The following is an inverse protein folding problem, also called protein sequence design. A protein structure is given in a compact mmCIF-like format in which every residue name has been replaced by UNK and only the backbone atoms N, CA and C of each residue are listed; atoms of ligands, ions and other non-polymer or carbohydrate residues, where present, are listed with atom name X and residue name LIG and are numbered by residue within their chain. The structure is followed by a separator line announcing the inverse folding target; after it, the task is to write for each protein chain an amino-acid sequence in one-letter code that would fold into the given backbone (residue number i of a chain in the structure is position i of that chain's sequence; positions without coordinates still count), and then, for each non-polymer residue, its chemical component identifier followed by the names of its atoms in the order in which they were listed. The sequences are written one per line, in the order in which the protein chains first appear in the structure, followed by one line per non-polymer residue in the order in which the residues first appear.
data_IF_198176672255
#
_entry.id   IF_198176672255
#
_cell.length_a   1.000
_cell.length_b   1.000
_cell.length_c   1.000
_cell.angle_alpha   90.00
_cell.angle_beta   90.00
_cell.angle_gamma   90.00
#
_symmetry.space_group_name_H-M   'P 1'
#
loop_
_entity.id
_entity.type
_entity.pdbx_description
1 polymer ?
#
# COMPACT_ATOMS: atom_id res chain seq x y z
N UNK A 1 0.92 26.90 0.02
CA UNK A 1 0.70 25.87 0.68
C UNK A 1 1.89 25.13 0.33
N UNK A 2 3.35 25.51 0.40
CA UNK A 2 4.60 24.87 0.37
C UNK A 2 5.34 24.80 1.87
N UNK A 3 4.84 24.84 3.06
CA UNK A 3 5.53 24.81 4.13
C UNK A 3 5.40 23.96 5.28
N UNK A 4 3.98 23.04 4.62
CA UNK A 4 3.92 21.84 5.81
C UNK A 4 4.58 20.28 5.40
N UNK A 5 4.55 20.35 3.91
CA UNK A 5 5.53 19.59 3.49
C UNK A 5 6.63 19.00 4.14
N UNK A 6 7.55 20.64 4.45
CA UNK A 6 8.68 20.50 5.45
C UNK A 6 8.69 19.98 6.86
N UNK A 7 7.64 20.14 7.58
CA UNK A 7 7.66 19.70 8.85
C UNK A 7 7.17 18.19 8.70
N UNK A 8 6.38 17.76 7.88
CA UNK A 8 6.29 16.12 8.02
C UNK A 8 7.46 15.58 7.16
N UNK A 9 8.52 16.03 6.51
CA UNK A 9 9.65 15.30 5.63
C UNK A 9 10.68 15.60 6.82
N UNK A 10 10.60 16.84 8.00
CA UNK A 10 11.66 16.80 9.07
C UNK A 10 11.58 15.83 9.90
N UNK A 11 10.16 15.15 10.37
CA UNK A 11 9.47 14.22 11.25
C UNK A 11 9.99 12.63 10.64
N UNK A 12 9.97 12.56 9.74
CA UNK A 12 10.05 11.40 9.26
C UNK A 12 12.28 11.46 8.96
N UNK A 13 12.59 12.45 8.66
CA UNK A 13 13.95 12.46 8.67
C UNK A 13 14.68 11.88 9.67
N UNK A 14 13.97 12.23 11.37
CA UNK A 14 14.33 12.66 12.89
C UNK A 14 13.75 10.66 13.39
N UNK A 15 13.33 10.42 12.74
CA UNK A 15 12.61 9.09 13.44
C UNK A 15 13.15 7.84 13.43
N UNK A 16 13.77 7.65 15.00
CA UNK A 16 14.33 6.48 14.87
C UNK A 16 13.90 5.18 14.38
N UNK A 17 12.36 5.06 13.86
CA UNK A 17 11.61 3.72 13.32
C UNK A 17 11.53 4.30 11.95
N UNK A 18 12.10 4.36 10.99
CA UNK A 18 12.15 5.38 9.63
C UNK A 18 11.34 4.09 8.81
N UNK A 19 12.25 2.36 8.90
CA UNK A 19 12.32 2.10 7.92
C UNK A 19 10.91 0.65 8.72
N UNK A 20 9.71 0.35 7.56
CA UNK A 20 8.39 -0.40 7.47
C UNK A 20 9.31 -1.98 8.39
N UNK A 21 10.30 -2.31 7.64
CA UNK A 21 11.20 -3.98 7.70
C UNK A 21 11.84 -3.67 8.76
N UNK A 22 12.23 -2.63 9.77
CA UNK A 22 12.70 -2.80 11.11
C UNK A 22 11.64 -2.33 12.09
N UNK A 23 10.46 -2.98 11.85
CA UNK A 23 9.49 -2.59 12.76
C UNK A 23 9.11 -3.69 13.25
N UNK A 24 9.44 -3.75 14.52
CA UNK A 24 9.00 -4.91 15.40
C UNK A 24 8.01 -5.65 15.32
N UNK A 25 7.11 -4.69 15.07
CA UNK A 25 5.27 -5.28 15.15
C UNK A 25 5.14 -6.02 13.87
N UNK A 26 5.46 -5.45 13.01
CA UNK A 26 5.39 -5.81 11.52
C UNK A 26 6.41 -7.59 11.79
N UNK A 27 7.74 -7.33 11.41
CA UNK A 27 8.06 -8.22 11.79
C UNK A 27 7.41 -9.15 12.78
N UNK A 28 7.19 -9.08 13.99
CA UNK A 28 6.26 -9.93 14.48
C UNK A 28 4.97 -10.35 14.04
N UNK A 29 4.19 -9.62 13.50
CA UNK A 29 3.43 -9.73 12.93
C UNK A 29 3.49 -10.98 11.68
N UNK A 30 4.59 -10.78 10.82
CA UNK A 30 4.80 -11.53 9.84
C UNK A 30 5.41 -12.78 10.56
N UNK A 31 6.14 -12.93 11.27
CA UNK A 31 7.05 -14.28 12.05
C UNK A 31 5.72 -15.04 12.49
N UNK A 32 4.93 -14.67 13.08
CA UNK A 32 3.76 -15.18 14.19
C UNK A 32 2.22 -15.75 12.79
N UNK A 33 2.37 -15.20 11.73
CA UNK A 33 0.90 -15.37 10.89
C UNK A 33 1.20 -15.12 9.35
N UNK A 34 1.81 -14.11 8.45
CA UNK A 34 1.91 -14.24 7.13
C UNK A 34 2.72 -14.90 7.00
N UNK A 35 3.87 -15.59 7.67
CA UNK A 35 5.35 -16.18 7.24
C UNK A 35 6.16 -15.06 6.87
N UNK A 36 5.89 -14.86 5.41
CA UNK A 36 6.58 -14.00 3.90
C UNK A 36 5.83 -12.58 3.58
N UNK A 37 6.82 -12.03 2.65
CA UNK A 37 5.61 -10.92 1.79
C UNK A 37 5.38 -11.54 0.83
N UNK A 38 4.08 -11.49 0.41
CA UNK A 38 3.10 -12.09 -0.81
C UNK A 38 2.79 -13.58 -1.30
N UNK A 39 2.47 -14.14 0.56
CA UNK A 39 2.08 -15.26 0.45
C UNK A 39 0.40 -15.69 -0.09
N UNK A 40 -0.13 -16.57 0.14
CA UNK A 40 -1.54 -16.57 -0.10
C UNK A 40 -2.42 -16.19 0.95
N UNK A 41 -1.92 -16.39 1.94
CA UNK A 41 -3.10 -15.14 3.29
C UNK A 41 -2.68 -13.96 3.12
N UNK A 42 -1.50 -13.47 2.76
CA UNK A 42 -1.23 -11.65 2.52
C UNK A 42 -2.04 -11.09 1.78
N UNK A 43 -1.65 -11.94 0.66
CA UNK A 43 -2.49 -11.72 -0.53
C UNK A 43 -4.10 -11.85 -0.54
N UNK A 44 -4.68 -12.28 -0.22
CA UNK A 44 -6.00 -12.60 0.73
C UNK A 44 -6.70 -11.03 1.42
N UNK A 45 -5.49 -10.84 2.48
CA UNK A 45 -5.82 -9.60 3.52
C UNK A 45 -5.81 -8.54 3.25
N UNK A 46 -4.25 -8.22 2.52
CA UNK A 46 -3.74 -7.10 2.78
C UNK A 46 -3.66 -6.87 1.01
N UNK A 47 -3.59 -7.26 -0.05
CA UNK A 47 -4.05 -6.81 -1.25
C UNK A 47 -5.07 -7.03 -1.84
N UNK A 48 -5.50 -5.85 -2.87
CA UNK A 48 -7.18 -5.87 -3.42
C UNK A 48 -6.28 -6.32 -4.97
N UNK A 49 -7.95 -7.00 -5.02
CA UNK A 49 -8.18 -7.32 -6.99
C UNK A 49 -8.26 -5.83 -7.48
N UNK A 50 -7.91 -5.30 -8.32
CA UNK A 50 -8.29 -4.05 -8.73
C UNK A 50 -9.18 -4.03 -9.98
N UNK A 51 -9.16 -5.68 -10.48
CA UNK A 51 -9.77 -5.45 -11.98
C UNK A 51 -11.40 -6.33 -11.64
N UNK A 52 -11.29 -6.27 -10.14
CA UNK A 52 -12.60 -6.99 -9.85
C UNK A 52 -13.42 -5.54 -9.38
N UNK A 53 -12.76 -4.26 -9.02
CA UNK A 53 -13.67 -3.13 -9.41
C UNK A 53 -14.85 -2.63 -10.51
N UNK A 54 -15.97 -2.77 -10.17
CA UNK A 54 -16.90 -2.15 -10.93
C UNK A 54 -16.62 -0.46 -11.24
N UNK A 55 -16.15 -0.28 -12.07
CA UNK A 55 -15.92 1.60 -12.79
C UNK A 55 -16.63 1.77 -13.22
N UNK A 56 -17.75 2.85 -13.04
CA UNK A 56 -18.55 3.51 -13.88
C UNK A 56 -17.86 3.89 -15.45
N UNK A 57 -18.46 4.20 -16.32
CA UNK A 57 -17.16 4.53 -17.48
C UNK A 57 -17.63 6.03 -17.07
N UNK A 58 -16.27 6.30 -17.35
CA UNK A 58 -16.15 8.05 -17.72
C UNK A 58 -17.51 8.05 -18.50
N UNK A 59 -18.49 9.21 -18.50
CA UNK A 59 -19.40 9.76 -19.28
C UNK A 59 -18.23 10.36 -20.40
N UNK A 60 -18.53 9.53 -21.68
CA UNK A 60 -17.77 10.34 -22.74
C UNK A 60 -16.46 9.64 -23.07
N UNK A 61 -16.27 8.69 -22.67
CA UNK A 61 -14.36 7.09 -23.14
C UNK A 61 -15.65 6.39 -23.02
N UNK A 62 -15.67 5.79 -24.16
CA UNK A 62 -15.99 4.23 -24.49
C UNK A 62 -14.27 3.54 -24.93
N UNK A 63 -13.64 3.13 -24.23
CA UNK A 63 -12.80 2.02 -24.62
C UNK A 63 -13.45 1.17 -25.79
N UNK A 64 -12.49 1.31 -26.90
CA UNK A 64 -13.22 0.44 -27.98
C UNK A 64 -12.11 -0.98 -27.86
N UNK A 65 -13.03 -1.99 -27.25
CA UNK A 65 -12.91 -3.28 -27.10
C UNK A 65 -11.90 -3.94 -28.01
N UNK A 66 -10.40 -3.50 -28.36
CA UNK A 66 -9.49 -3.91 -29.24
C UNK A 66 -7.90 -4.14 -28.33
N UNK A 67 -7.57 -5.57 -27.71
CA UNK A 67 -7.21 -6.56 -28.07
C UNK A 67 -7.45 -7.81 -26.59
#
# INVERSE_FOLDING_TARGET
MRGLDNILLGCDKINDLRFSHENPSVQKCYQDYFGSPLPHNSHQLLHINQAAWEMEPLVGIVPSKHR
#
